data_IF_941904760884
#
_entry.id   IF_941904760884
#
_cell.length_a   1.000
_cell.length_b   1.000
_cell.length_c   1.000
_cell.angle_alpha   90.00
_cell.angle_beta   90.00
_cell.angle_gamma   90.00
#
_symmetry.space_group_name_H-M   'P 1'
#
loop_
_entity.id
_entity.type
_entity.pdbx_description
1 polymer ?
#
# COMPACT_ATOMS: atom_id res chain seq x y z
N UNK A 1 -3.97 13.18 14.35
CA UNK A 1 -4.27 13.50 12.89
C UNK A 1 -2.95 14.94 12.57
N UNK A 2 -2.76 15.56 13.36
CA UNK A 2 -2.12 17.10 13.08
C UNK A 2 -0.55 16.73 12.85
N UNK A 3 0.11 15.69 13.34
CA UNK A 3 0.87 14.96 12.68
C UNK A 3 1.53 14.08 12.24
N UNK A 4 0.43 13.49 11.24
CA UNK A 4 0.53 12.38 10.70
C UNK A 4 1.13 13.34 8.79
N UNK A 5 1.62 12.07 8.54
CA UNK A 5 2.48 12.46 7.37
C UNK A 5 1.62 13.11 6.15
N UNK A 6 0.26 12.69 6.24
CA UNK A 6 -0.44 13.27 5.25
C UNK A 6 -1.09 14.22 5.40
N UNK A 7 -1.14 14.91 6.56
CA UNK A 7 -1.33 16.08 7.31
C UNK A 7 0.06 16.92 7.13
N UNK A 8 0.64 16.79 7.37
CA UNK A 8 2.05 17.68 6.92
C UNK A 8 2.19 17.48 5.45
N UNK A 9 2.37 16.91 4.72
CA UNK A 9 2.02 16.70 2.99
C UNK A 9 0.90 17.91 2.62
N UNK A 10 -0.24 18.17 3.36
CA UNK A 10 -1.36 18.78 2.74
C UNK A 10 -0.48 19.93 3.86
N UNK A 11 -0.30 20.11 4.57
CA UNK A 11 0.37 21.90 4.66
C UNK A 11 1.30 22.08 3.61
N UNK A 12 2.23 21.04 2.86
CA UNK A 12 2.80 21.71 2.25
C UNK A 12 2.72 22.09 0.73
N UNK A 13 1.95 20.62 0.29
CA UNK A 13 0.89 20.66 -0.81
C UNK A 13 0.27 20.17 -1.19
N UNK A 14 -0.52 20.72 -0.98
CA UNK A 14 -2.24 19.78 -0.82
C UNK A 14 -2.10 19.09 -2.10
N UNK A 15 -1.69 18.86 -3.65
CA UNK A 15 -2.07 18.00 -4.16
C UNK A 15 -0.89 16.90 -4.52
N UNK A 16 0.02 16.79 -3.42
CA UNK A 16 0.94 15.67 -3.08
C UNK A 16 0.09 14.76 -2.05
N UNK A 17 -0.76 14.89 -1.43
CA UNK A 17 -1.74 13.88 -0.72
C UNK A 17 -2.29 13.23 -1.88
N UNK A 18 -3.10 13.49 -2.44
CA UNK A 18 -4.11 12.79 -3.25
C UNK A 18 -2.84 11.57 -4.19
N UNK A 19 -1.95 12.01 -4.98
CA UNK A 19 -1.00 11.26 -5.61
C UNK A 19 -0.09 10.20 -4.56
N UNK A 20 0.08 10.79 -3.07
CA UNK A 20 0.38 9.16 -1.93
C UNK A 20 -1.15 8.45 -1.76
N UNK A 21 -1.67 8.81 -1.65
CA UNK A 21 -3.21 8.18 -1.05
C UNK A 21 -3.52 7.20 -2.46
N UNK A 22 -3.59 7.87 -3.87
CA UNK A 22 -3.70 7.11 -4.82
C UNK A 22 -2.24 6.28 -5.13
N UNK A 23 -1.09 6.52 -4.90
CA UNK A 23 -0.13 4.96 -4.86
C UNK A 23 -0.23 4.28 -3.83
N UNK A 24 -0.78 4.22 -2.96
CA UNK A 24 -0.97 2.93 -1.73
C UNK A 24 -2.41 2.95 -1.97
N UNK A 25 -3.45 3.52 -2.47
CA UNK A 25 -4.71 2.79 -2.80
C UNK A 25 -4.81 1.54 -4.25
N UNK A 26 -3.93 2.14 -5.01
CA UNK A 26 -4.26 1.40 -6.70
C UNK A 26 -3.63 -0.20 -6.31
N UNK A 27 -2.88 -0.42 -5.58
CA UNK A 27 -3.06 -1.70 -5.30
C UNK A 27 -4.11 -3.07 -5.09
N UNK A 28 -4.83 -2.16 -3.81
CA UNK A 28 -6.00 -2.72 -3.60
C UNK A 28 -7.58 -2.51 -4.63
N UNK A 29 -7.48 -1.77 -5.22
CA UNK A 29 -8.38 -1.17 -6.45
C UNK A 29 -8.14 -2.03 -7.52
N UNK A 30 -6.78 -2.62 -8.03
CA UNK A 30 -6.56 -3.39 -9.04
C UNK A 30 -6.89 -4.71 -8.64
N UNK A 31 -7.12 -5.05 -7.43
CA UNK A 31 -7.34 -6.52 -6.95
C UNK A 31 -9.08 -6.43 -6.89
N UNK A 32 -9.49 -5.45 -6.33
CA UNK A 32 -11.15 -5.10 -6.62
C UNK A 32 -11.54 -5.14 -8.27
N UNK A 33 -10.98 -4.58 -8.86
CA UNK A 33 -11.46 -4.29 -10.56
C UNK A 33 -10.91 -5.72 -10.97
N UNK A 34 -10.19 -6.37 -10.60
CA UNK A 34 -10.32 -7.84 -11.09
C UNK A 34 -10.91 -8.54 -10.25
N UNK A 35 -11.45 -8.57 -9.40
CA UNK A 35 -12.47 -9.31 -8.97
C UNK A 35 -13.74 -8.88 -9.67
N UNK A 36 -13.96 -7.72 -9.46
CA UNK A 36 -15.63 -7.32 -10.52
C UNK A 36 -15.30 -7.72 -12.13
N UNK A 37 -14.34 -7.80 -12.51
CA UNK A 37 -13.74 -7.79 -14.00
C UNK A 37 -14.23 -9.37 -14.11
N UNK A 38 -13.87 -10.79 -12.86
CA UNK A 38 -14.13 -11.81 -13.32
C UNK A 38 -15.60 -11.77 -12.76
N UNK A 39 -16.06 -11.63 -11.61
CA UNK A 39 -17.54 -12.12 -11.39
C UNK A 39 -18.92 -11.07 -12.19
N UNK A 40 -18.17 -10.33 -13.18
CA UNK A 40 -19.23 -9.54 -13.93
C UNK A 40 -19.05 -10.05 -15.27
N UNK A 41 -17.95 -10.78 -15.71
CA UNK A 41 -17.97 -11.15 -16.88
C UNK A 41 -17.21 -10.19 -18.09
N UNK A 42 -16.67 -9.00 -17.83
CA UNK A 42 -16.25 -7.98 -18.45
C UNK A 42 -15.50 -8.22 -20.19
N UNK A 43 -16.06 -8.10 -20.91
CA UNK A 43 -15.29 -8.57 -22.39
C UNK A 43 -13.95 -8.20 -22.61
N UNK A 44 -13.51 -7.42 -21.85
CA UNK A 44 -12.35 -6.34 -22.52
C UNK A 44 -11.16 -7.03 -21.35
N UNK A 45 -11.18 -7.40 -20.18
CA UNK A 45 -10.34 -7.87 -18.80
C UNK A 45 -10.89 -8.90 -18.25
N UNK A 46 -10.48 -10.37 -18.46
CA UNK A 46 -10.71 -11.50 -17.64
C UNK A 46 -9.26 -11.64 -16.96
N UNK A 47 -8.71 -11.98 -15.63
CA UNK A 47 -7.52 -12.49 -15.30
C UNK A 47 -8.12 -14.03 -15.14
N UNK A 48 -6.41 -14.30 -15.94
CA UNK A 48 -6.37 -16.02 -16.34
C UNK A 48 -6.98 -16.78 -14.99
N UNK A 49 -7.70 -17.55 -14.99
CA UNK A 49 -7.92 -18.58 -13.22
C UNK A 49 -6.75 -18.89 -12.72
N UNK A 50 -5.80 -19.50 -13.76
CA UNK A 50 -4.24 -19.78 -13.26
C UNK A 50 -3.41 -18.88 -12.93
N UNK A 51 -3.53 -17.72 -13.10
CA UNK A 51 -2.86 -16.33 -12.95
C UNK A 51 -2.76 -16.44 -11.61
N UNK A 52 -2.25 -15.69 -10.60
CA UNK A 52 -1.75 -15.60 -9.64
C UNK A 52 -3.00 -14.63 -8.99
N UNK A 53 -3.54 -14.06 -9.79
CA UNK A 53 -4.49 -13.01 -9.27
C UNK A 53 -5.70 -13.65 -9.61
N UNK A 54 -5.82 -14.55 -10.71
CA UNK A 54 -6.59 -15.38 -10.70
C UNK A 54 -6.95 -16.48 -9.67
N UNK A 55 -6.50 -17.11 -9.24
CA UNK A 55 -6.27 -17.85 -7.76
C UNK A 55 -6.87 -16.84 -6.71
N UNK A 56 -6.04 -16.16 -6.66
CA UNK A 56 -6.44 -15.09 -5.67
C UNK A 56 -7.78 -14.70 -5.61
N UNK A 57 -8.20 -14.57 -6.18
CA UNK A 57 -9.79 -13.83 -6.70
C UNK A 57 -10.63 -14.94 -5.66
N UNK A 58 -10.24 -16.32 -5.77
CA UNK A 58 -11.21 -17.55 -6.02
C UNK A 58 -10.65 -17.96 -4.30
N UNK A 59 -9.38 -17.28 -3.80
CA UNK A 59 -9.28 -17.63 -2.77
C UNK A 59 -10.12 -17.59 -1.77
N UNK A 60 -10.09 -17.94 -0.38
CA UNK A 60 -10.73 -17.10 0.91
C UNK A 60 -10.10 -16.19 1.23
N UNK A 61 -9.14 -16.25 1.13
CA UNK A 61 -8.11 -15.06 1.72
C UNK A 61 -8.05 -13.13 0.85
N UNK A 62 -9.08 -13.64 -0.18
CA UNK A 62 -9.22 -12.36 -0.80
C UNK A 62 -9.39 -11.08 -0.39
N UNK A 63 -10.30 -10.90 0.25
CA UNK A 63 -10.56 -9.73 1.04
C UNK A 63 -9.71 -9.53 2.20
N UNK A 64 -9.05 -10.61 2.91
CA UNK A 64 -7.85 -10.12 3.85
C UNK A 64 -6.76 -9.66 3.42
N UNK A 65 -6.51 -10.27 1.88
CA UNK A 65 -5.06 -9.56 1.55
C UNK A 65 -5.36 -7.96 0.67
N UNK A 66 -7.06 -7.52 0.50
CA UNK A 66 -7.20 -6.23 0.20
C UNK A 66 -6.90 -5.29 1.29
N UNK A 67 -7.79 -5.94 2.59
CA UNK A 67 -7.61 -4.77 4.01
C UNK A 67 -5.87 -4.88 4.57
N UNK A 68 -5.05 -6.03 4.05
CA UNK A 68 -3.44 -6.02 3.78
C UNK A 68 -2.88 -5.12 3.64
N UNK A 69 -3.54 -5.04 2.47
CA UNK A 69 -2.58 -3.93 1.21
C UNK A 69 -3.00 -2.64 1.64
N UNK A 70 -4.32 -2.52 2.11
CA UNK A 70 -4.94 -1.18 3.23
C UNK A 70 -3.90 -0.56 4.25
N UNK A 71 -3.15 -1.56 4.99
CA UNK A 71 -2.13 -1.21 5.92
C UNK A 71 -1.62 0.21 6.10
N UNK A 72 -0.61 0.00 5.01
CA UNK A 72 0.16 1.39 5.06
C UNK A 72 -0.31 3.04 4.53
N UNK A 73 -1.21 2.57 4.05
CA UNK A 73 -2.34 3.74 3.51
C UNK A 73 -2.55 4.23 5.15
N UNK A 74 -3.55 3.63 5.85
CA UNK A 74 -3.95 3.60 7.46
C UNK A 74 -2.73 4.38 7.96
N UNK A 75 -1.27 3.67 8.14
CA UNK A 75 -0.26 4.13 8.74
C UNK A 75 0.39 5.36 8.23
N UNK A 76 -0.04 5.80 6.75
CA UNK A 76 0.19 7.10 6.09
C UNK A 76 -0.97 8.64 7.07
N UNK A 77 -2.02 7.92 6.98
CA UNK A 77 -3.26 8.77 7.34
C UNK A 77 -2.84 9.16 9.49
N UNK A 78 -2.77 7.72 10.08
CA UNK A 78 -2.63 7.78 11.53
C UNK A 78 -1.74 7.96 12.27
N UNK A 79 -0.94 7.37 11.56
CA UNK A 79 0.56 7.54 12.50
C UNK A 79 1.67 8.49 12.69
N UNK A 80 2.09 9.00 13.41
CA UNK A 80 2.83 10.48 13.63
C UNK A 80 4.45 9.79 13.29
N UNK A 81 4.66 11.43 12.46
CA UNK A 81 5.56 10.98 11.38
C UNK A 81 7.34 10.29 11.53
N UNK A 82 7.46 10.56 13.10
CA UNK A 82 8.28 10.04 13.63
C UNK A 82 8.55 8.70 13.63
N UNK A 83 7.57 7.88 13.48
CA UNK A 83 7.30 6.37 14.04
C UNK A 83 6.96 6.03 12.09
N UNK A 84 6.43 6.75 11.50
CA UNK A 84 5.81 5.96 10.20
C UNK A 84 6.80 5.01 9.53
N UNK A 85 8.12 5.56 9.09
CA UNK A 85 9.06 4.76 8.74
C UNK A 85 9.28 3.14 9.44
N UNK A 86 9.53 3.49 10.55
CA UNK A 86 9.83 2.43 11.38
C UNK A 86 8.40 1.14 11.03
N UNK A 87 7.18 1.66 11.34
CA UNK A 87 5.75 1.14 11.16
C UNK A 87 5.90 0.57 9.95
N UNK A 88 6.15 1.10 8.91
CA UNK A 88 5.97 0.67 7.12
C UNK A 88 6.92 -0.16 7.30
N UNK A 89 8.31 -0.28 7.41
CA UNK A 89 9.39 -1.22 7.59
C UNK A 89 8.89 -2.60 8.12
N UNK A 90 8.23 -2.81 9.17
CA UNK A 90 7.96 -3.31 10.36
C UNK A 90 6.42 -4.23 9.19
N UNK A 91 5.59 -3.45 8.96
CA UNK A 91 4.41 -4.11 7.80
C UNK A 91 5.09 -4.46 6.58
N UNK A 92 6.41 -4.33 5.96
CA UNK A 92 6.90 -5.21 4.76
C UNK A 92 7.62 -6.11 5.25
N UNK A 93 8.38 -6.22 6.36
CA UNK A 93 8.61 -7.83 7.16
C UNK A 93 8.07 -8.85 6.90
N UNK A 94 6.80 -8.13 7.16
CA UNK A 94 5.43 -8.97 7.80
C UNK A 94 4.83 -9.28 6.42
N UNK A 95 4.52 -8.39 5.59
CA UNK A 95 4.64 -9.03 3.97
C UNK A 95 5.59 -9.69 3.86
N UNK A 96 6.78 -9.82 3.66
CA UNK A 96 7.77 -10.71 3.15
C UNK A 96 7.71 -11.96 3.59
N UNK A 97 7.58 -12.10 4.66
CA UNK A 97 7.34 -13.61 5.58
C UNK A 97 5.90 -14.23 5.42
N UNK A 98 4.90 -13.18 5.40
CA UNK A 98 4.00 -14.05 4.51
C UNK A 98 3.73 -14.69 3.12
N UNK A 99 4.31 -14.25 2.56
CA UNK A 99 5.12 -13.79 1.11
C UNK A 99 5.68 -15.38 1.08
N UNK A 100 6.80 -15.20 1.39
CA UNK A 100 7.75 -16.63 1.91
C UNK A 100 6.98 -17.75 1.95
N UNK A 101 5.76 -17.88 3.13
CA UNK A 101 4.85 -18.94 3.56
C UNK A 101 3.97 -19.13 2.55
N UNK A 102 3.48 -18.77 1.97
CA UNK A 102 2.03 -18.67 0.87
C UNK A 102 2.73 -18.87 -0.43
N UNK A 103 4.50 -18.83 -1.02
CA UNK A 103 4.69 -18.88 -1.77
C UNK A 103 5.07 -20.79 -1.70
N UNK A 104 5.60 -21.37 -0.09
CA UNK A 104 5.50 -22.11 -0.10
C UNK A 104 4.52 -23.20 -0.43
N UNK A 105 3.68 -22.83 0.48
CA UNK A 105 2.27 -23.45 0.67
C UNK A 105 1.14 -23.19 -0.06
N UNK A 106 1.29 -22.10 -0.75
CA UNK A 106 -0.40 -21.69 -1.38
C UNK A 106 -0.80 -21.37 -2.71
N UNK A 107 1.03 -20.72 -3.35
CA UNK A 107 0.55 -19.88 -4.53
C UNK A 107 -0.18 -19.10 -4.77
N UNK A 108 -1.13 -18.22 -4.23
CA UNK A 108 -1.68 -17.56 -4.45
C UNK A 108 -1.70 -15.72 -3.98
N UNK A 109 -0.17 -15.27 -4.04
CA UNK A 109 0.14 -14.24 -3.59
C UNK A 109 0.17 -13.32 -4.53
N UNK A 110 -0.09 -12.40 -4.45
CA UNK A 110 1.03 -11.44 -6.07
C UNK A 110 1.57 -10.68 -5.33
N UNK A 111 2.89 -11.04 -6.16
CA UNK A 111 4.18 -10.14 -5.72
C UNK A 111 4.12 -9.01 -6.23
N UNK A 112 3.38 -8.40 -6.88
CA UNK A 112 3.27 -7.15 -7.61
C UNK A 112 2.92 -6.31 -6.52
N UNK A 113 2.23 -6.32 -5.32
CA UNK A 113 1.78 -5.17 -3.90
C UNK A 113 2.81 -4.91 -3.38
N UNK A 114 3.17 -5.57 -3.10
CA UNK A 114 4.61 -5.54 -1.82
C UNK A 114 5.92 -5.03 -2.37
N UNK A 115 6.22 -5.38 -3.64
CA UNK A 115 7.56 -4.50 -3.94
C UNK A 115 7.14 -3.09 -4.56
N UNK A 116 5.66 -2.83 -5.08
CA UNK A 116 5.48 -1.42 -5.91
C UNK A 116 5.14 -0.53 -4.25
N UNK A 117 4.91 -1.35 -2.87
CA UNK A 117 4.66 -0.70 -1.87
C UNK A 117 6.64 -0.33 -1.24
N UNK A 118 7.16 -1.78 -1.42
CA UNK A 118 8.47 -1.18 -1.27
C UNK A 118 9.45 -0.53 -2.06
N UNK A 119 9.36 -0.15 -3.42
CA UNK A 119 9.41 1.29 -4.03
C UNK A 119 9.34 2.23 -3.50
N UNK A 120 7.80 2.60 -3.33
CA UNK A 120 6.93 3.48 -2.49
C UNK A 120 8.23 4.14 -0.96
N UNK A 121 8.57 3.19 -0.71
CA UNK A 121 9.09 3.09 0.59
C UNK A 121 10.62 4.21 0.67
N UNK A 122 11.07 3.91 0.01
CA UNK A 122 12.48 4.87 -0.62
C UNK A 122 11.91 6.34 -0.78
N UNK A 123 11.17 6.91 -1.44
CA UNK A 123 10.81 8.14 -1.18
C UNK A 123 9.70 8.39 -0.73
N UNK A 124 9.20 7.86 0.51
CA UNK A 124 8.31 8.13 1.36
C UNK A 124 9.39 8.87 2.37
N UNK A 125 10.85 7.70 2.90
CA UNK A 125 11.84 7.98 3.80
C UNK A 125 12.22 9.20 3.30
N UNK A 126 12.58 9.14 2.34
CA UNK A 126 13.53 10.66 1.72
C UNK A 126 12.21 12.10 1.78
N UNK A 127 10.94 12.07 1.78
CA UNK A 127 10.17 12.74 1.71
C UNK A 127 9.58 13.28 3.01
N UNK A 128 10.01 12.00 4.15
CA UNK A 128 9.37 12.11 5.42
C UNK A 128 10.20 12.76 6.04
N UNK A 129 11.72 12.54 6.00
CA UNK A 129 12.67 13.74 6.37
C UNK A 129 12.73 14.47 6.38
N UNK A 130 12.50 15.13 4.86
CA UNK A 130 12.33 16.68 4.46
C UNK A 130 11.34 17.70 5.27
N UNK A 131 9.85 16.59 5.53
CA UNK A 131 9.03 17.19 6.16
C UNK A 131 9.24 17.22 7.32
N UNK A 132 9.84 16.67 8.34
CA UNK A 132 10.38 16.52 9.82
C UNK A 132 11.63 17.80 9.77
N UNK A 133 12.03 17.75 8.64
CA UNK A 133 13.13 19.16 9.06
C UNK A 133 12.73 20.46 8.75
N UNK A 134 12.03 20.32 7.78
CA UNK A 134 10.85 21.46 7.82
C UNK A 134 10.13 22.43 8.91
N UNK A 135 9.76 21.20 9.79
CA UNK A 135 9.27 21.68 10.74
C UNK A 135 10.12 22.23 11.80
N UNK A 136 11.74 22.16 11.98
CA UNK A 136 12.76 22.02 13.48
C UNK A 136 12.87 24.01 12.98
N UNK A 137 12.65 24.44 11.70
CA UNK A 137 13.16 26.04 11.72
C UNK A 137 11.53 26.75 12.09
N UNK A 138 12.08 27.14 13.06
CA UNK A 138 11.32 28.32 13.50
C UNK A 138 11.60 29.48 12.61
N UNK A 139 10.34 30.38 12.02
CA UNK A 139 10.31 31.49 10.93
C UNK A 139 11.07 32.26 12.37
N UNK A 140 12.05 32.90 11.99
CA UNK A 140 12.88 34.17 12.32
C UNK A 140 12.18 35.28 12.17
#
# INVERSE_FOLDING_TARGET
MKDSFLWALYRQKKSSVIIYIALFLLPSLFNIISFFAKKYAFPFWHPHPQSTIGRMIESSGFWWMILFNLIPLFLLFFIHQRYLIRMLVIWACLSSIYYLINHWFLADYANSSASMIMCALIFLRTKNNELMGSYIQPST
#
